data_IF_040001565906
#
_entry.id   IF_040001565906
#
_cell.length_a   1.000
_cell.length_b   1.000
_cell.length_c   1.000
_cell.angle_alpha   90.00
_cell.angle_beta   90.00
_cell.angle_gamma   90.00
#
_symmetry.space_group_name_H-M   'P 1'
#
loop_
_entity.id
_entity.type
_entity.pdbx_description
1 polymer ?
#
# COMPACT_ATOMS: atom_id res chain seq x y z
N UNK A 1 4.14 23.23 -12.22
CA UNK A 1 3.42 22.93 -11.16
C UNK A 1 4.10 21.63 -11.30
N UNK A 2 5.20 21.92 -10.40
CA UNK A 2 6.42 21.08 -10.32
C UNK A 2 6.54 20.02 -9.63
N UNK A 3 5.94 18.69 -9.88
CA UNK A 3 5.68 17.79 -9.06
C UNK A 3 7.21 17.34 -7.92
N UNK A 4 6.69 17.73 -6.95
CA UNK A 4 7.42 17.08 -6.09
C UNK A 4 7.45 15.73 -5.76
N UNK A 5 8.99 15.42 -6.50
CA UNK A 5 9.64 13.96 -7.01
C UNK A 5 10.28 14.05 -5.56
N UNK A 6 9.54 13.22 -3.96
CA UNK A 6 10.26 12.63 -3.26
C UNK A 6 8.84 13.02 -2.71
N UNK A 7 8.00 11.52 -2.23
CA UNK A 7 7.38 11.80 -0.90
C UNK A 7 8.25 11.69 0.64
N UNK A 8 7.71 12.96 1.47
CA UNK A 8 7.86 13.07 2.80
C UNK A 8 6.79 13.14 3.33
N UNK A 9 6.39 12.53 4.52
CA UNK A 9 5.09 12.92 5.09
C UNK A 9 5.96 13.32 6.92
N UNK A 10 5.16 13.96 7.55
CA UNK A 10 5.95 15.15 8.43
C UNK A 10 6.30 14.02 9.82
N UNK A 11 5.47 12.68 9.65
CA UNK A 11 5.74 11.67 10.70
C UNK A 11 7.14 10.84 10.37
N UNK A 12 7.86 11.14 9.33
CA UNK A 12 8.90 10.41 9.07
C UNK A 12 10.09 11.68 10.09
N UNK A 13 10.72 11.03 10.84
CA UNK A 13 11.98 11.75 11.43
C UNK A 13 12.90 12.72 10.55
N UNK A 14 13.44 11.83 9.35
CA UNK A 14 14.14 12.13 8.13
C UNK A 14 13.81 11.92 6.88
N UNK A 15 14.21 12.50 5.49
CA UNK A 15 13.55 12.41 4.27
C UNK A 15 14.36 10.84 3.79
N UNK A 16 13.38 10.02 3.49
CA UNK A 16 13.61 8.86 2.78
C UNK A 16 15.14 9.03 1.80
N UNK A 17 15.98 8.30 1.95
CA UNK A 17 16.98 8.14 1.11
C UNK A 17 17.45 6.55 0.86
N UNK A 18 18.29 6.42 -0.28
CA UNK A 18 19.32 4.88 -0.22
C UNK A 18 20.57 5.50 -0.89
N UNK A 19 21.18 4.59 -1.24
CA UNK A 19 22.42 5.32 -1.85
C UNK A 19 21.89 5.37 -3.18
N UNK A 20 21.16 5.25 -3.89
CA UNK A 20 20.29 5.19 -5.39
C UNK A 20 19.53 6.43 -5.68
N UNK A 21 19.86 7.05 -4.19
CA UNK A 21 18.53 8.07 -3.96
C UNK A 21 18.72 8.99 -2.76
N UNK A 22 20.30 10.00 -3.10
CA UNK A 22 20.48 10.65 -1.77
C UNK A 22 19.19 11.41 -1.02
N UNK A 23 19.35 12.21 0.47
CA UNK A 23 18.29 13.20 0.61
C UNK A 23 18.70 14.67 0.07
N UNK A 24 17.72 15.30 -0.70
CA UNK A 24 18.15 16.72 -0.69
C UNK A 24 18.74 16.74 -2.46
N UNK A 25 18.64 16.24 -3.13
CA UNK A 25 18.46 16.31 -4.58
C UNK A 25 17.62 17.36 -5.05
N UNK A 26 18.13 17.84 -5.80
CA UNK A 26 17.45 18.94 -7.01
C UNK A 26 16.18 17.96 -8.18
N UNK A 27 15.52 19.03 -8.48
CA UNK A 27 14.82 18.41 -9.66
C UNK A 27 15.09 18.06 -10.80
N UNK A 28 16.35 18.82 -11.22
CA UNK A 28 17.33 18.00 -12.12
C UNK A 28 18.38 17.08 -11.93
N UNK A 29 18.94 16.87 -10.16
CA UNK A 29 19.51 15.55 -10.11
C UNK A 29 18.66 14.25 -10.57
N UNK A 30 17.56 14.45 -9.45
CA UNK A 30 16.36 13.80 -9.85
C UNK A 30 16.20 13.10 -10.85
N UNK A 31 16.09 13.99 -12.37
CA UNK A 31 15.88 13.90 -13.42
C UNK A 31 17.04 13.22 -14.44
N UNK A 32 17.87 13.48 -14.09
CA UNK A 32 19.32 12.93 -14.62
C UNK A 32 18.88 11.36 -13.97
N UNK A 33 18.72 10.80 -12.60
CA UNK A 33 18.98 10.03 -12.53
C UNK A 33 17.78 9.15 -12.66
N UNK A 34 16.53 9.69 -12.67
CA UNK A 34 15.47 8.94 -13.86
C UNK A 34 15.74 8.61 -14.82
N UNK A 35 16.63 9.85 -16.03
CA UNK A 35 16.69 9.18 -16.90
C UNK A 35 17.58 8.37 -17.44
N UNK A 36 18.16 8.28 -16.20
CA UNK A 36 19.98 6.77 -16.09
C UNK A 36 18.96 5.32 -16.02
N UNK A 37 18.23 5.46 -15.18
CA UNK A 37 17.71 4.51 -14.93
C UNK A 37 17.04 3.74 -15.57
N UNK A 38 16.33 4.85 -16.45
CA UNK A 38 15.58 4.27 -17.73
C UNK A 38 16.24 3.89 -18.88
N UNK A 39 17.65 4.00 -18.67
CA UNK A 39 18.19 3.84 -19.86
C UNK A 39 18.91 2.45 -19.58
N UNK A 40 19.01 1.74 -18.45
CA UNK A 40 19.26 0.70 -18.13
C UNK A 40 18.89 -0.25 -19.02
N UNK A 41 19.49 -1.50 -19.16
CA UNK A 41 18.85 -2.26 -20.34
C UNK A 41 17.92 -3.43 -19.60
N UNK A 42 18.02 -3.70 -18.49
CA UNK A 42 16.65 -4.13 -17.38
C UNK A 42 15.49 -3.09 -17.51
N UNK A 43 15.79 -2.22 -18.00
CA UNK A 43 14.35 -1.21 -18.21
C UNK A 43 13.46 -1.75 -19.40
N UNK A 44 14.24 -2.49 -19.73
CA UNK A 44 13.59 -3.09 -21.10
C UNK A 44 12.48 -4.44 -20.94
N UNK A 45 12.93 -4.80 -20.07
CA UNK A 45 11.97 -6.30 -19.22
C UNK A 45 10.85 -6.33 -18.60
N UNK A 46 10.29 -5.70 -19.74
CA UNK A 46 8.83 -5.54 -18.68
C UNK A 46 8.21 -6.88 -18.47
N UNK A 47 8.75 -8.04 -18.82
CA UNK A 47 8.06 -9.14 -18.35
C UNK A 47 8.14 -9.30 -16.77
N UNK A 48 9.45 -8.64 -16.15
CA UNK A 48 9.45 -8.98 -14.54
C UNK A 48 8.54 -7.93 -14.22
N UNK A 49 7.81 -8.34 -13.06
CA UNK A 49 6.62 -7.24 -12.09
C UNK A 49 7.68 -6.44 -11.45
N UNK A 50 8.45 -6.43 -11.17
CA UNK A 50 9.76 -5.26 -10.15
C UNK A 50 9.59 -4.04 -11.30
N UNK A 51 10.13 -5.07 -12.46
CA UNK A 51 10.37 -3.93 -13.90
C UNK A 51 9.59 -2.76 -14.07
N UNK A 52 8.15 -3.56 -14.22
CA UNK A 52 6.77 -3.07 -14.52
C UNK A 52 6.07 -1.89 -13.46
N UNK A 53 6.82 -2.54 -12.18
CA UNK A 53 6.42 -1.98 -11.01
C UNK A 53 6.92 -0.48 -11.04
N UNK A 54 8.47 -0.41 -11.05
CA UNK A 54 9.23 0.60 -11.18
C UNK A 54 9.12 1.62 -12.23
N UNK A 55 8.67 1.29 -13.57
CA UNK A 55 7.99 2.22 -14.67
C UNK A 55 7.47 3.01 -13.78
N UNK A 56 5.92 2.59 -13.13
CA UNK A 56 4.95 2.89 -12.91
C UNK A 56 5.06 3.69 -11.59
N UNK A 57 5.77 3.43 -10.58
CA UNK A 57 5.70 4.39 -9.72
C UNK A 57 7.33 5.02 -8.74
N UNK A 58 8.45 4.42 -9.89
CA UNK A 58 9.22 5.21 -9.65
C UNK A 58 9.37 6.83 -10.03
N UNK A 59 8.24 7.04 -11.21
CA UNK A 59 8.19 7.99 -11.65
C UNK A 59 7.44 9.18 -11.23
N UNK A 60 7.07 9.02 -10.26
CA UNK A 60 5.70 9.59 -9.53
C UNK A 60 6.20 9.70 -8.12
N UNK A 61 6.09 9.08 -7.05
CA UNK A 61 5.65 9.27 -5.87
C UNK A 61 6.71 8.56 -4.78
N UNK A 62 7.89 8.44 -5.35
CA UNK A 62 8.88 7.29 -4.92
C UNK A 62 9.07 8.41 -2.92
N UNK A 63 9.39 7.66 -2.19
CA UNK A 63 9.21 5.55 -1.88
C UNK A 63 7.97 5.46 -1.83
N UNK A 64 7.85 4.62 -2.19
CA UNK A 64 6.73 3.57 -2.60
C UNK A 64 6.23 2.81 -0.89
N UNK A 65 5.04 2.42 -0.73
CA UNK A 65 4.94 1.82 0.61
C UNK A 65 3.53 1.69 0.47
N UNK A 66 2.23 1.06 1.44
CA UNK A 66 0.81 0.98 1.67
C UNK A 66 1.08 2.60 2.91
N UNK A 67 -0.39 2.99 2.68
CA UNK A 67 -0.56 3.72 3.92
C UNK A 67 -1.26 2.60 4.79
N UNK A 68 -1.35 2.89 6.30
CA UNK A 68 -1.23 1.58 7.51
C UNK A 68 -1.70 2.00 8.78
N UNK A 69 -3.02 2.41 9.15
CA UNK A 69 -3.39 2.55 10.28
C UNK A 69 -3.15 1.71 11.60
N UNK A 70 -3.01 2.08 12.59
CA UNK A 70 -3.59 1.21 13.79
C UNK A 70 -4.44 1.76 14.25
N UNK A 71 -5.82 0.96 14.39
CA UNK A 71 -6.35 1.03 15.56
C UNK A 71 -7.08 0.64 16.79
N UNK A 72 -6.20 -0.20 17.02
CA UNK A 72 -6.41 -0.77 18.33
C UNK A 72 -4.62 -1.04 19.27
N UNK A 73 -4.86 -0.74 20.60
CA UNK A 73 -3.35 0.00 21.34
C UNK A 73 -3.78 -0.83 22.68
N UNK A 74 -3.96 -2.15 22.94
CA UNK A 74 -4.29 -2.61 23.79
C UNK A 74 -2.15 -3.09 24.08
N UNK A 75 -2.38 -3.68 25.19
CA UNK A 75 -0.65 -4.60 25.66
C UNK A 75 -0.20 -5.56 24.90
N UNK A 76 -1.26 -5.80 24.29
CA UNK A 76 -1.36 -7.63 23.27
C UNK A 76 -0.74 -6.87 21.95
N UNK A 77 -1.65 -6.04 21.04
CA UNK A 77 -0.93 -5.37 20.12
C UNK A 77 0.06 -4.62 19.99
N UNK A 78 0.72 -3.57 21.32
CA UNK A 78 1.93 -3.58 21.54
C UNK A 78 2.91 -4.47 21.55
N UNK A 79 2.84 -5.89 22.17
CA UNK A 79 3.92 -7.17 22.53
C UNK A 79 3.64 -7.63 20.40
N UNK A 80 3.06 -7.28 19.27
CA UNK A 80 2.72 -7.62 18.06
C UNK A 80 2.90 -7.24 17.21
N UNK A 81 3.32 -5.79 17.52
CA UNK A 81 2.98 -4.49 16.26
C UNK A 81 3.98 -4.83 15.07
N UNK A 82 5.42 -4.95 15.92
CA UNK A 82 6.69 -4.56 14.92
C UNK A 82 6.79 -5.71 13.99
N UNK A 83 6.28 -6.91 14.75
CA UNK A 83 6.56 -8.57 14.20
C UNK A 83 5.10 -8.25 12.62
N UNK A 84 4.39 -7.98 13.70
CA UNK A 84 2.95 -7.62 12.32
C UNK A 84 3.66 -6.74 11.11
N UNK A 85 4.26 -5.47 11.13
CA UNK A 85 4.62 -4.88 9.94
C UNK A 85 5.70 -5.16 9.78
N UNK A 86 6.89 -6.29 10.10
CA UNK A 86 7.79 -6.98 9.07
C UNK A 86 6.86 -8.21 8.77
N UNK A 87 5.83 -8.15 9.05
CA UNK A 87 5.06 -9.80 8.15
C UNK A 87 4.31 -9.20 6.98
N UNK A 88 4.05 -7.76 6.71
CA UNK A 88 3.35 -7.32 5.83
C UNK A 88 4.79 -7.04 4.86
N UNK A 89 5.28 -6.37 5.16
CA UNK A 89 6.71 -6.12 4.66
C UNK A 89 7.19 -7.42 3.62
N UNK A 90 7.25 -8.96 4.83
CA UNK A 90 7.76 -9.67 4.20
C UNK A 90 6.84 -10.73 3.24
N UNK A 91 5.70 -10.30 3.29
CA UNK A 91 5.00 -10.86 2.14
C UNK A 91 4.32 -10.31 1.19
N UNK A 92 4.78 -9.21 1.08
CA UNK A 92 4.74 -8.19 0.08
C UNK A 92 5.89 -8.56 -0.92
N UNK A 93 7.02 -9.00 -0.39
CA UNK A 93 8.12 -9.07 -1.26
C UNK A 93 7.84 -10.82 -1.66
N UNK A 94 7.13 -11.99 -0.83
CA UNK A 94 7.15 -13.38 -0.98
C UNK A 94 6.00 -13.26 -1.76
N UNK A 95 5.38 -12.80 -2.44
CA UNK A 95 4.10 -12.57 -3.64
C UNK A 95 4.89 -12.05 -4.70
N UNK A 96 5.83 -11.39 -5.08
CA UNK A 96 6.55 -11.09 -5.92
C UNK A 96 7.87 -12.61 -6.62
N UNK A 97 7.40 -13.77 -5.79
CA UNK A 97 8.28 -15.07 -6.06
C UNK A 97 9.78 -15.06 -6.98
N UNK A 98 9.66 -15.91 -7.88
CA UNK A 98 10.97 -15.69 -8.90
C UNK A 98 11.49 -13.81 -9.66
N UNK A 99 10.43 -13.50 -8.99
CA UNK A 99 10.71 -11.86 -9.92
C UNK A 99 11.83 -11.19 -9.24
N UNK A 100 11.75 -11.76 -7.54
CA UNK A 100 12.24 -10.70 -7.07
C UNK A 100 13.76 -11.74 -6.96
N UNK A 101 14.93 -11.03 -7.75
CA UNK A 101 16.50 -11.49 -7.84
C UNK A 101 17.06 -10.62 -7.03
N UNK A 102 18.82 -11.05 -7.25
CA UNK A 102 19.70 -10.39 -6.26
C UNK A 102 20.28 -8.98 -7.36
N UNK A 103 19.64 -8.25 -8.03
CA UNK A 103 19.59 -7.53 -8.78
C UNK A 103 19.75 -6.17 -9.00
N UNK A 104 19.96 -5.12 -9.72
CA UNK A 104 19.77 -3.84 -9.21
C UNK A 104 18.12 -3.28 -9.21
N UNK A 105 17.33 -3.43 -9.85
CA UNK A 105 16.13 -3.39 -9.89
C UNK A 105 15.22 -3.95 -8.44
N UNK A 106 15.36 -4.99 -8.58
CA UNK A 106 15.18 -5.23 -7.03
C UNK A 106 15.58 -4.93 -5.65
N UNK A 107 17.01 -4.70 -5.95
CA UNK A 107 17.25 -3.58 -4.64
C UNK A 107 16.77 -2.37 -4.98
N UNK A 108 16.48 -1.57 -6.00
CA UNK A 108 15.79 -0.45 -6.10
C UNK A 108 14.36 -0.81 -5.72
N UNK A 109 14.02 -1.54 -5.86
CA UNK A 109 12.27 -2.20 -4.87
C UNK A 109 12.26 -2.07 -4.04
N UNK A 110 13.44 -2.86 -3.43
CA UNK A 110 13.33 -3.20 -1.71
C UNK A 110 13.81 -1.87 -1.02
N UNK A 111 14.76 -1.18 -1.42
CA UNK A 111 15.22 0.42 -0.80
C UNK A 111 14.07 1.31 -0.68
N UNK A 112 13.45 1.73 -1.55
CA UNK A 112 12.11 2.29 -1.99
C UNK A 112 10.88 1.96 -0.59
N UNK A 113 11.05 0.70 -0.35
CA UNK A 113 9.56 0.37 0.34
C UNK A 113 9.53 0.41 1.36
N UNK A 114 8.87 2.17 2.07
CA UNK A 114 9.24 2.61 3.04
C UNK A 114 7.38 2.69 3.43
N UNK A 115 6.80 2.12 4.00
CA UNK A 115 5.09 2.76 4.63
C UNK A 115 4.87 3.46 5.40
N UNK A 116 3.69 4.36 4.84
CA UNK A 116 3.47 5.41 5.98
C UNK A 116 2.20 4.47 6.94
N UNK A 117 2.85 4.80 8.67
CA UNK A 117 2.30 4.39 9.57
C UNK A 117 1.58 5.56 10.17
N UNK A 118 0.09 5.71 10.46
CA UNK A 118 -0.25 6.29 11.40
C UNK A 118 -0.71 5.47 12.65
N UNK A 119 0.39 6.01 13.13
CA UNK A 119 -0.04 5.07 14.82
C UNK A 119 0.09 6.27 15.64
N UNK A 120 -1.14 6.82 16.18
CA UNK A 120 -1.44 8.17 17.19
C UNK A 120 -2.85 7.23 17.73
N UNK A 121 -2.45 6.94 18.90
CA UNK A 121 -3.61 6.65 19.88
C UNK A 121 -4.63 7.55 20.04
N UNK A 122 -4.48 8.69 20.17
CA UNK A 122 -5.15 9.50 20.53
C UNK A 122 -5.91 10.08 19.21
N UNK A 123 -6.03 9.44 18.38
CA UNK A 123 -6.73 9.95 17.08
C UNK A 123 -7.23 8.75 16.53
N UNK A 124 -6.57 7.73 16.56
CA UNK A 124 -6.84 6.45 15.92
C UNK A 124 -7.90 5.22 17.08
N UNK A 125 -7.53 5.33 17.98
CA UNK A 125 -7.82 4.14 19.03
C UNK A 125 -9.16 3.76 19.01
N UNK A 126 -9.45 2.48 18.74
CA UNK A 126 -11.00 2.36 17.85
C UNK A 126 -11.91 3.27 17.35
N UNK A 127 -10.98 3.79 16.05
CA UNK A 127 -11.62 4.37 15.01
C UNK A 127 -12.16 3.23 14.11
N UNK A 128 -13.57 3.78 13.86
CA UNK A 128 -14.38 3.00 12.71
C UNK A 128 -13.68 2.98 11.19
N UNK A 129 -13.91 1.93 10.52
CA UNK A 129 -13.66 2.31 9.35
C UNK A 129 -13.83 3.55 8.05
N UNK A 130 -15.22 3.86 8.92
CA UNK A 130 -15.35 4.66 7.99
C UNK A 130 -14.83 6.26 8.37
N UNK A 131 -14.52 6.61 9.83
CA UNK A 131 -13.58 7.76 10.08
C UNK A 131 -12.24 7.40 9.28
N UNK A 132 -11.43 6.50 9.47
CA UNK A 132 -10.27 5.83 8.55
C UNK A 132 -10.76 6.25 7.04
N UNK A 133 -11.79 5.99 6.40
CA UNK A 133 -11.66 6.30 5.41
C UNK A 133 -11.87 7.83 4.85
N UNK A 134 -12.55 8.62 5.39
CA UNK A 134 -12.94 10.42 6.10
C UNK A 134 -11.44 10.72 5.91
N UNK A 135 -10.80 10.00 6.67
CA UNK A 135 -9.23 10.54 7.24
C UNK A 135 -8.25 10.40 6.16
N UNK A 136 -8.00 9.47 5.43
CA UNK A 136 -7.15 8.65 4.42
C UNK A 136 -8.17 9.78 2.82
N UNK A 137 -8.87 9.66 2.84
CA UNK A 137 -9.55 10.53 2.01
C UNK A 137 -8.95 12.01 1.76
N UNK A 138 -9.53 12.53 2.88
CA UNK A 138 -8.84 14.02 3.27
C UNK A 138 -7.10 14.13 3.02
N UNK A 139 -6.61 12.96 3.68
CA UNK A 139 -5.07 12.90 3.16
C UNK A 139 -4.54 13.21 2.03
N UNK A 140 -5.11 11.99 1.56
CA UNK A 140 -5.28 11.82 -0.31
C UNK A 140 -5.01 13.56 -0.93
N UNK A 141 -6.38 13.71 -0.73
CA UNK A 141 -6.62 14.83 -1.78
C UNK A 141 -5.79 16.20 -1.50
N UNK A 142 -5.71 16.37 0.06
CA UNK A 142 -4.87 17.30 0.35
C UNK A 142 -3.03 17.34 -0.29
N UNK A 143 -2.24 15.97 -0.36
CA UNK A 143 -1.06 16.14 -0.52
C UNK A 143 -0.74 15.81 -1.91
N UNK A 144 -1.64 15.15 -2.42
CA UNK A 144 -1.34 14.09 -4.14
C UNK A 144 -2.32 14.88 -5.11
N UNK A 145 -2.80 16.05 -4.86
CA UNK A 145 -3.74 15.84 -6.10
C UNK A 145 -4.77 14.68 -6.31
N UNK A 146 -5.54 13.98 -5.62
CA UNK A 146 -5.57 13.03 -5.91
C UNK A 146 -4.89 11.33 -6.51
N UNK A 147 -3.60 11.21 -6.26
CA UNK A 147 -2.51 10.82 -6.89
C UNK A 147 -3.24 9.29 -6.37
N UNK A 148 -2.88 8.26 -7.28
CA UNK A 148 -3.47 6.35 -7.39
C UNK A 148 -2.32 5.82 -7.13
N UNK A 149 -0.94 6.15 -6.92
CA UNK A 149 0.23 5.42 -6.71
C UNK A 149 -0.27 4.44 -5.56
N UNK A 150 0.44 3.08 -5.04
CA UNK A 150 0.22 2.22 -3.89
C UNK A 150 0.01 2.53 -2.80
N UNK A 151 0.71 4.03 -2.38
CA UNK A 151 0.49 4.63 -1.00
C UNK A 151 -0.68 5.23 -0.95
N UNK A 152 -1.41 5.48 -1.73
CA UNK A 152 -2.75 6.56 -2.08
C UNK A 152 -3.85 5.86 -2.41
N UNK A 153 -3.97 4.62 -2.95
CA UNK A 153 -4.67 4.19 -3.82
C UNK A 153 -6.15 3.40 -3.08
N UNK A 154 -5.40 2.67 -1.70
CA UNK A 154 -5.91 2.22 -0.76
C UNK A 154 -5.52 2.22 0.62
N UNK A 155 -6.07 1.79 2.13
CA UNK A 155 -5.43 2.12 3.12
C UNK A 155 -5.39 0.57 3.79
N UNK A 156 -4.74 0.05 4.32
CA UNK A 156 -4.63 -1.22 5.56
C UNK A 156 -4.63 -0.37 6.59
N UNK A 157 -5.86 -1.74 7.38
CA UNK A 157 -6.17 -1.04 8.49
C UNK A 157 -5.94 -2.88 9.56
N UNK A 158 -5.01 -1.94 10.60
CA UNK A 158 -5.30 -3.19 11.56
C UNK A 158 -5.81 -2.91 13.02
N UNK A 159 -7.17 -3.18 13.06
CA UNK A 159 -7.62 -3.48 13.77
C UNK A 159 -7.79 -5.13 14.67
N UNK A 160 -8.58 -5.21 15.81
CA UNK A 160 -8.56 -5.90 16.42
C UNK A 160 -8.69 -7.56 15.53
N UNK A 161 -9.96 -7.42 14.45
CA UNK A 161 -9.74 -8.34 13.86
C UNK A 161 -8.66 -9.17 13.15
N UNK A 162 -7.88 -8.24 12.66
CA UNK A 162 -6.63 -8.45 11.94
C UNK A 162 -5.45 -9.23 13.06
N UNK A 163 -5.42 -8.36 14.17
CA UNK A 163 -4.38 -8.53 15.26
C UNK A 163 -4.78 -10.39 15.16
N UNK A 164 -5.95 -10.66 16.03
CA UNK A 164 -6.01 -11.53 16.25
C UNK A 164 -6.31 -12.86 14.99
N UNK A 165 -6.16 -12.14 14.05
CA UNK A 165 -5.99 -12.98 12.94
C UNK A 165 -4.78 -13.34 12.83
N UNK A 166 -3.58 -12.30 13.21
CA UNK A 166 -1.86 -12.38 13.16
C UNK A 166 -1.61 -13.64 14.18
N UNK A 167 -2.53 -13.45 15.54
CA UNK A 167 -1.82 -14.17 16.21
C UNK A 167 -2.00 -15.38 16.16
N UNK A 168 -3.14 -15.90 15.85
CA UNK A 168 -4.03 -17.12 15.11
C UNK A 168 -2.84 -17.52 14.07
N UNK A 169 -2.15 -17.08 13.16
CA UNK A 169 -1.29 -17.42 12.20
C UNK A 169 -2.34 -17.81 10.71
N UNK A 170 -3.44 -16.88 10.88
CA UNK A 170 -4.32 -17.00 9.25
C UNK A 170 -3.69 -15.31 8.39
N UNK A 171 -3.55 -14.47 9.23
CA UNK A 171 -2.57 -13.13 8.84
C UNK A 171 -3.50 -12.31 8.12
N UNK A 172 -4.49 -11.42 7.91
CA UNK A 172 -5.16 -10.72 7.19
C UNK A 172 -4.64 -9.24 7.81
N UNK A 173 -5.07 -8.23 6.90
CA UNK A 173 -5.48 -7.05 7.15
C UNK A 173 -6.74 -6.52 6.28
N UNK A 174 -7.64 -5.29 6.86
CA UNK A 174 -8.72 -4.87 6.56
C UNK A 174 -8.14 -3.92 5.62
N UNK A 175 -8.64 -3.89 4.24
CA UNK A 175 -8.21 -2.80 2.89
C UNK A 175 -9.17 -1.98 2.98
N UNK A 176 -9.60 -0.63 2.89
CA UNK A 176 -10.86 0.38 3.26
C UNK A 176 -10.11 0.99 1.41
N UNK A 177 -11.30 1.38 1.11
CA UNK A 177 -11.52 1.83 -0.35
C UNK A 177 -12.09 3.23 0.02
N UNK A 178 -11.16 4.60 -0.71
CA UNK A 178 -11.02 5.73 0.05
C UNK A 178 -12.55 6.27 -1.09
N UNK A 179 -12.66 5.57 -1.59
CA UNK A 179 -14.06 6.32 -2.97
C UNK A 179 -15.14 5.95 -2.37
N UNK A 180 -15.42 4.63 -1.77
CA UNK A 180 -16.55 4.49 -1.37
C UNK A 180 -18.02 5.24 -0.84
N UNK A 181 -18.79 5.96 -1.33
CA UNK A 181 -20.18 6.03 -1.02
C UNK A 181 -21.12 5.83 -0.43
N UNK A 182 -21.17 4.59 -0.44
CA UNK A 182 -22.39 3.79 -0.44
C UNK A 182 -23.89 3.83 -1.43
N UNK A 183 -24.80 2.71 -1.16
CA UNK A 183 -25.24 2.46 -2.04
C UNK A 183 -25.15 1.27 -2.99
N UNK A 184 -25.24 1.46 -4.08
CA UNK A 184 -25.49 0.01 -4.98
C UNK A 184 -24.81 0.38 -6.34
N UNK A 185 -24.25 1.25 -6.42
CA UNK A 185 -23.56 1.43 -7.70
C UNK A 185 -22.19 0.98 -7.74
N UNK A 186 -22.13 -0.38 -7.15
CA UNK A 186 -20.93 -0.96 -7.40
C UNK A 186 -21.02 -2.49 -8.36
N UNK A 187 -19.94 -2.61 -9.02
CA UNK A 187 -19.98 -4.13 -9.18
C UNK A 187 -20.51 -5.05 -8.29
N UNK A 188 -19.55 -5.25 -7.71
CA UNK A 188 -20.14 -5.92 -6.32
C UNK A 188 -21.68 -5.29 -5.21
N UNK A 189 -22.33 -6.73 -5.19
CA UNK A 189 -23.20 -6.48 -4.96
C UNK A 189 -23.69 -6.43 -3.17
N UNK A 190 -23.73 -5.75 -2.25
CA UNK A 190 -23.44 -5.74 -0.64
C UNK A 190 -22.02 -5.13 -0.55
N UNK A 191 -21.44 -4.66 -1.54
CA UNK A 191 -20.18 -3.75 -1.21
C UNK A 191 -20.28 -3.21 -0.27
N UNK A 192 -19.45 -3.92 1.14
CA UNK A 192 -19.36 -2.45 1.87
C UNK A 192 -18.16 -1.23 2.12
N UNK A 193 -17.64 -1.21 1.06
CA UNK A 193 -16.15 -0.36 0.92
C UNK A 193 -15.11 -0.43 1.46
N UNK A 194 -14.85 -1.66 2.00
CA UNK A 194 -13.56 -2.49 2.72
C UNK A 194 -13.71 -4.09 2.77
N UNK A 195 -12.71 -4.80 2.18
CA UNK A 195 -12.43 -5.57 2.28
C UNK A 195 -11.35 -6.40 3.40
N UNK A 196 -11.38 -7.85 3.51
CA UNK A 196 -10.22 -8.17 4.28
C UNK A 196 -9.05 -9.30 3.13
N UNK A 197 -7.98 -8.79 3.41
CA UNK A 197 -6.71 -9.44 2.23
C UNK A 197 -6.17 -10.27 3.39
N UNK A 198 -5.95 -11.04 3.07
CA UNK A 198 -4.72 -12.31 3.21
C UNK A 198 -3.18 -11.31 2.94
N UNK A 199 -2.24 -11.34 4.18
CA UNK A 199 -0.88 -11.16 3.79
C UNK A 199 -0.29 -11.27 2.67
N UNK A 200 -0.30 -13.00 1.99
CA UNK A 200 0.02 -13.44 1.16
C UNK A 200 -0.33 -12.57 -0.41
N UNK A 201 -1.65 -12.40 -0.29
CA UNK A 201 -2.17 -11.82 -1.67
C UNK A 201 -2.01 -9.80 -1.81
N UNK A 202 -1.22 -9.74 -0.79
CA UNK A 202 -0.66 -7.96 -0.55
C UNK A 202 0.11 -7.72 -2.31
N UNK A 203 1.40 -8.67 -2.88
CA UNK A 203 0.97 -8.21 -3.99
C UNK A 203 0.71 -8.29 -5.31
N UNK A 204 -0.41 -8.69 -5.29
CA UNK A 204 -1.44 -9.13 -6.07
C UNK A 204 -2.50 -7.85 -5.94
N UNK A 205 -3.07 -7.43 -4.62
CA UNK A 205 -3.80 -6.22 -4.20
C UNK A 205 -2.71 -5.08 -5.22
N UNK A 206 -1.15 -4.85 -5.02
CA UNK A 206 -0.24 -3.92 -5.86
C UNK A 206 -0.19 -4.09 -7.54
N UNK A 207 -0.36 -5.38 -7.73
CA UNK A 207 -0.57 -5.12 -9.25
C UNK A 207 -1.05 -4.89 -10.16
N UNK A 208 -2.48 -5.42 -9.10
CA UNK A 208 -4.24 -4.94 -10.08
C UNK A 208 -4.36 -3.40 -9.86
N UNK A 209 -4.37 -3.22 -8.79
CA UNK A 209 -5.10 -1.93 -8.47
C UNK A 209 -5.40 -0.72 -9.24
N UNK A 210 -3.99 -0.84 -10.32
CA UNK A 210 -4.60 0.59 -11.30
C UNK A 210 -5.44 0.41 -12.17
N UNK A 211 -5.78 -0.84 -12.63
CA UNK A 211 -6.61 -1.78 -13.70
C UNK A 211 -8.27 -1.43 -13.14
N UNK A 212 -8.32 -2.25 -11.55
CA UNK A 212 -9.64 -2.21 -11.36
C UNK A 212 -9.94 -1.25 -9.80
N UNK A 213 -11.11 -1.29 -9.46
CA UNK A 213 -11.44 -1.13 -7.71
C UNK A 213 -11.64 -1.62 -6.92
N UNK A 214 -11.57 -1.34 -5.94
CA UNK A 214 -11.78 -2.35 -5.20
C UNK A 214 -12.72 -3.41 -4.93
N UNK A 215 -14.37 -2.75 -5.05
CA UNK A 215 -14.92 -3.77 -5.29
C UNK A 215 -14.76 -4.28 -6.58
N UNK A 216 -14.19 -4.49 -7.77
CA UNK A 216 -13.62 -5.38 -8.60
C UNK A 216 -13.12 -6.83 -7.95
N UNK A 217 -12.16 -6.42 -6.52
CA UNK A 217 -11.69 -7.57 -6.92
C UNK A 217 -12.09 -8.33 -5.33
N UNK A 218 -13.48 -7.65 -4.90
CA UNK A 218 -14.07 -8.33 -3.78
C UNK A 218 -14.96 -9.66 -4.26
N UNK A 219 -14.68 -10.63 -3.31
CA UNK A 219 -15.52 -11.96 -4.23
C UNK A 219 -16.85 -11.38 -3.74
N UNK A 220 -17.50 -12.05 -4.12
CA UNK A 220 -19.33 -12.47 -4.49
C UNK A 220 -19.71 -12.36 -2.60
N UNK A 221 -21.09 -11.37 -2.54
CA UNK A 221 -21.57 -11.61 -1.23
C UNK A 221 -22.99 -12.29 -1.53
N UNK A 222 -23.24 -12.80 -0.31
CA UNK A 222 -24.24 -13.15 0.15
C UNK A 222 -26.06 -12.19 0.16
N UNK A 223 -25.17 -11.86 1.43
CA UNK A 223 -25.93 -10.47 2.08
C UNK A 223 -25.00 -9.17 2.55
N UNK A 224 -25.90 -8.68 3.58
CA UNK A 224 -24.80 -7.33 4.01
C UNK A 224 -23.90 -7.85 5.41
N UNK A 225 -24.27 -8.54 5.49
CA UNK A 225 -23.61 -9.32 6.84
C UNK A 225 -22.41 -10.49 6.41
N UNK A 226 -22.27 -10.93 5.18
CA UNK A 226 -20.98 -11.04 4.64
C UNK A 226 -19.95 -10.79 5.00
N UNK A 227 -18.87 -10.99 4.93
CA UNK A 227 -17.26 -11.13 4.95
C UNK A 227 -16.75 -10.54 3.76
N UNK A 228 -16.43 -9.48 3.21
CA UNK A 228 -16.18 -9.16 2.27
C UNK A 228 -14.43 -9.18 1.73
N UNK A 229 -14.05 -10.67 1.67
CA UNK A 229 -13.01 -11.04 1.05
C UNK A 229 -12.30 -10.45 -0.09
N UNK A 230 -11.18 -10.91 -0.51
CA UNK A 230 -10.28 -10.39 -1.78
C UNK A 230 -10.58 -11.74 -2.58
N UNK A 231 -10.62 -11.68 -3.47
CA UNK A 231 -10.83 -13.00 -4.56
C UNK A 231 -9.69 -13.20 -5.61
N UNK A 232 -8.49 -13.93 -5.55
CA UNK A 232 -7.51 -13.88 -5.59
C UNK A 232 -7.89 -14.34 -7.17
N UNK A 233 -8.69 -15.67 -7.28
CA UNK A 233 -8.83 -16.68 -7.76
C UNK A 233 -9.72 -16.09 -9.71
N UNK A 234 -9.98 -14.31 -9.44
CA UNK A 234 -10.61 -13.37 -10.36
C UNK A 234 -9.38 -13.03 -11.60
N UNK A 235 -8.45 -13.42 -11.11
CA UNK A 235 -7.05 -12.36 -12.08
C UNK A 235 -5.72 -13.16 -12.51
#
# INVERSE_FOLDING_TARGET
>A
MDAIWHFHHETWDEPWSSDDFPAGESEKETDQRLRYLSSKPWWKNTKNEVVQFLHKELTSQWPWGYTIYRTIYTPESDQHWDAFLDAISKNTYAGLGSDLHDNEPSRIFKEGYRPLVFDEPAQFNGATLDEIRKHFRAFRDGDTNGNQEVRFRWCLVIDEGALQSFIRHSSWVTVVDPNYRGGSSYNTQYYPGYLRLYLSDLWSLTRIGRALGLDDVCGTMKGPDDVAWFDSDMY
#
